data_IF_087859899136
#
_entry.id   IF_087859899136
#
_cell.length_a   1.000
_cell.length_b   1.000
_cell.length_c   1.000
_cell.angle_alpha   90.00
_cell.angle_beta   90.00
_cell.angle_gamma   90.00
#
_symmetry.space_group_name_H-M   'P 1'
#
loop_
_entity.id
_entity.type
_entity.pdbx_description
1 polymer ?
#
# COMPACT_ATOMS: atom_id res chain seq x y z
N UNK A 1 -21.15 -0.55 -34.22
CA UNK A 1 -19.80 -0.40 -35.05
C UNK A 1 -19.04 -1.17 -33.79
N UNK A 2 -18.52 -2.15 -34.28
CA UNK A 2 -17.76 -2.71 -32.88
C UNK A 2 -15.65 -2.13 -32.75
N UNK A 3 -15.93 -1.67 -31.42
CA UNK A 3 -14.46 -1.21 -31.30
C UNK A 3 -13.66 -2.35 -30.18
N UNK A 4 -12.32 -1.90 -30.07
CA UNK A 4 -11.12 -1.98 -28.99
C UNK A 4 -10.69 -1.26 -28.72
N UNK A 5 -9.78 -1.94 -27.52
CA UNK A 5 -9.18 -1.19 -26.66
C UNK A 5 -7.83 -1.05 -27.29
N UNK A 6 -7.15 -0.05 -27.61
CA UNK A 6 -5.42 0.41 -27.96
C UNK A 6 -4.70 0.28 -27.12
N UNK A 7 -3.79 0.17 -26.53
CA UNK A 7 -2.93 1.20 -25.99
C UNK A 7 -1.96 1.57 -26.68
N UNK A 8 -1.36 3.00 -26.32
CA UNK A 8 -0.39 3.52 -26.92
C UNK A 8 1.23 3.30 -26.75
N UNK A 9 2.20 2.38 -27.09
CA UNK A 9 3.18 1.74 -26.33
C UNK A 9 4.08 2.98 -25.88
N UNK A 10 4.14 4.17 -26.79
CA UNK A 10 5.15 5.06 -26.07
C UNK A 10 4.56 5.98 -24.77
N UNK A 11 3.34 5.71 -24.53
CA UNK A 11 2.81 6.66 -23.26
C UNK A 11 2.97 5.61 -21.87
N UNK A 12 2.42 4.11 -22.40
CA UNK A 12 2.35 3.42 -21.21
C UNK A 12 3.61 3.16 -20.50
N UNK A 13 3.08 3.28 -19.25
CA UNK A 13 3.91 3.24 -17.79
C UNK A 13 3.83 1.93 -17.15
N UNK A 14 2.93 0.98 -17.82
CA UNK A 14 3.41 -0.45 -16.83
C UNK A 14 3.11 -0.29 -15.26
N UNK A 15 1.68 0.31 -15.00
CA UNK A 15 1.12 0.15 -13.92
C UNK A 15 0.38 -0.79 -13.32
N UNK A 16 -0.10 -1.48 -14.64
CA UNK A 16 -0.95 -2.79 -14.34
C UNK A 16 -2.51 -2.69 -14.01
N UNK A 17 -2.90 -1.03 -13.62
CA UNK A 17 -4.32 -0.88 -13.39
C UNK A 17 -5.22 -1.46 -14.47
N UNK A 18 -5.16 -1.37 -15.60
CA UNK A 18 -5.91 -1.66 -16.49
C UNK A 18 -6.07 -2.95 -16.70
N UNK A 19 -5.32 -3.82 -16.64
CA UNK A 19 -5.36 -5.28 -16.51
C UNK A 19 -6.45 -5.31 -15.40
N UNK A 20 -6.31 -5.05 -13.89
CA UNK A 20 -6.76 -5.17 -13.14
C UNK A 20 -8.45 -5.18 -13.33
N UNK A 21 -8.32 -3.68 -14.21
CA UNK A 21 -10.03 -3.32 -14.65
C UNK A 21 -10.67 -3.97 -15.63
N UNK A 22 -10.18 -4.49 -16.42
CA UNK A 22 -10.39 -5.92 -17.53
C UNK A 22 -11.13 -6.97 -17.30
N UNK A 23 -12.45 -7.02 -17.18
CA UNK A 23 -13.38 -8.10 -16.96
C UNK A 23 -13.07 -9.70 -17.83
N UNK A 24 -12.53 -9.32 -18.82
CA UNK A 24 -12.31 -10.30 -19.67
C UNK A 24 -10.66 -11.11 -20.09
N UNK A 25 -9.80 -10.03 -18.99
CA UNK A 25 -8.63 -10.49 -19.09
C UNK A 25 -7.84 -10.54 -20.22
N UNK A 26 -8.46 -9.68 -21.20
CA UNK A 26 -8.07 -9.27 -22.57
C UNK A 26 -6.89 -8.24 -22.68
N UNK A 27 -5.89 -7.93 -21.38
CA UNK A 27 -5.38 -7.38 -21.67
C UNK A 27 -4.10 -8.08 -21.10
N UNK A 28 -2.86 -8.11 -21.26
CA UNK A 28 -1.37 -8.80 -21.42
C UNK A 28 -0.74 -7.47 -20.84
N UNK A 29 0.56 -8.13 -20.41
CA UNK A 29 1.86 -7.48 -19.63
C UNK A 29 2.44 -7.45 -18.61
N UNK A 30 3.16 -6.65 -17.87
CA UNK A 30 3.70 -6.93 -16.69
C UNK A 30 3.87 -5.34 -16.08
N UNK A 31 4.16 -5.36 -14.77
CA UNK A 31 4.91 -4.30 -14.11
C UNK A 31 5.93 -3.86 -14.51
N UNK A 32 6.16 -2.45 -14.94
CA UNK A 32 6.96 -1.83 -15.76
C UNK A 32 7.41 -2.55 -16.96
N UNK A 33 6.28 -2.98 -17.54
CA UNK A 33 6.67 -3.24 -19.00
C UNK A 33 5.23 -3.09 -19.79
N UNK A 34 5.10 -2.53 -21.36
CA UNK A 34 4.52 -2.01 -22.05
C UNK A 34 3.15 -3.32 -21.66
N UNK A 35 1.67 -2.80 -22.02
CA UNK A 35 0.96 -3.68 -22.01
C UNK A 35 -0.02 -4.03 -23.57
N UNK A 36 -0.22 -4.57 -23.62
CA UNK A 36 -0.82 -5.13 -24.91
C UNK A 36 -2.35 -5.35 -24.83
N UNK A 37 -3.50 -5.09 -26.23
CA UNK A 37 -4.67 -5.72 -25.75
C UNK A 37 -4.91 -6.77 -27.13
N UNK A 38 -5.38 -8.07 -26.61
CA UNK A 38 -5.65 -9.36 -27.23
C UNK A 38 -7.34 -8.57 -28.29
N UNK A 39 -6.86 -7.69 -29.05
CA UNK A 39 -8.22 -7.53 -29.70
C UNK A 39 -9.09 -8.53 -29.92
N UNK A 40 -9.45 -9.91 -30.29
CA UNK A 40 -10.22 -10.44 -30.44
C UNK A 40 -10.94 -11.13 -29.33
N UNK A 41 -10.34 -10.78 -27.84
CA UNK A 41 -10.77 -11.04 -27.02
C UNK A 41 -11.54 -10.02 -26.27
N UNK A 42 -10.77 -9.28 -26.48
CA UNK A 42 -11.99 -7.37 -26.06
C UNK A 42 -13.30 -7.14 -26.67
N UNK A 43 -14.09 -6.76 -25.82
CA UNK A 43 -15.37 -6.81 -26.03
C UNK A 43 -15.68 -5.02 -26.17
N UNK A 44 -14.61 -4.25 -26.17
CA UNK A 44 -15.11 -2.89 -26.39
C UNK A 44 -15.74 -2.33 -24.97
N UNK A 45 -16.20 -3.04 -23.78
CA UNK A 45 -16.75 -2.69 -22.24
C UNK A 45 -16.45 -1.24 -22.02
N UNK A 46 -14.83 -0.59 -22.16
CA UNK A 46 -14.70 0.50 -21.67
C UNK A 46 -14.16 1.04 -20.20
N UNK A 47 -14.44 -0.34 -19.40
CA UNK A 47 -14.00 -0.21 -18.11
C UNK A 47 -12.62 -0.16 -17.64
N UNK A 48 -10.93 -0.14 -18.80
CA UNK A 48 -9.75 -0.31 -18.44
C UNK A 48 -8.89 1.54 -19.11
N UNK A 49 -10.37 2.16 -19.61
CA UNK A 49 -10.12 3.59 -19.83
C UNK A 49 -9.90 4.22 -18.09
N UNK A 50 -10.48 4.50 -17.35
CA UNK A 50 -10.59 5.26 -16.31
C UNK A 50 -9.88 5.13 -15.37
N UNK A 51 -9.41 3.58 -14.98
CA UNK A 51 -8.04 3.66 -14.26
C UNK A 51 -6.28 3.85 -14.92
N UNK A 52 -6.43 3.94 -16.08
CA UNK A 52 -5.38 4.41 -16.72
C UNK A 52 -4.94 6.30 -16.32
N UNK A 53 -3.64 6.03 -15.81
CA UNK A 53 -3.55 7.52 -14.67
C UNK A 53 -2.42 8.36 -15.99
N UNK A 54 -2.39 7.61 -16.92
CA UNK A 54 -1.44 8.39 -18.63
C UNK A 54 -2.14 8.35 -19.41
N UNK A 55 -3.51 7.99 -19.05
CA UNK A 55 -4.79 7.82 -20.52
C UNK A 55 -4.20 7.47 -21.82
N UNK A 56 -3.45 6.53 -21.86
CA UNK A 56 -2.76 5.78 -23.14
C UNK A 56 -3.49 5.46 -23.72
N UNK A 57 -4.65 4.76 -23.61
CA UNK A 57 -5.93 3.96 -24.02
C UNK A 57 -7.19 4.48 -24.96
N UNK A 58 -7.17 4.30 -26.08
CA UNK A 58 -7.53 4.43 -27.22
C UNK A 58 -8.97 3.57 -27.44
N UNK A 59 -10.23 4.06 -27.94
CA UNK A 59 -10.94 2.84 -28.52
C UNK A 59 -10.79 2.90 -30.05
N UNK A 60 -10.75 2.06 -31.04
CA UNK A 60 -10.56 1.76 -32.12
C UNK A 60 -11.30 1.06 -33.19
N UNK A 61 -12.11 1.36 -33.92
CA UNK A 61 -12.85 0.88 -35.08
C UNK A 61 -12.35 -0.42 -34.86
N UNK A 62 -12.76 -2.13 -35.51
CA UNK A 62 -13.01 -3.05 -36.04
C UNK A 62 -13.00 -2.96 -37.78
N UNK A 63 -11.68 -2.58 -38.41
CA UNK A 63 -11.80 -2.42 -39.96
C UNK A 63 -13.10 -3.28 -40.86
N UNK A 64 -13.05 -4.97 -40.51
CA UNK A 64 -14.40 -5.73 -40.93
C UNK A 64 -15.16 -5.68 -40.54
N UNK A 65 -16.21 -4.75 -40.84
CA UNK A 65 -17.81 -4.82 -40.27
C UNK A 65 -18.32 -5.78 -40.63
N UNK A 66 -17.79 -6.64 -41.66
CA UNK A 66 -18.75 -7.90 -42.24
C UNK A 66 -18.60 -9.66 -41.28
N UNK A 67 -18.76 -9.22 -40.07
CA UNK A 67 -18.60 -9.92 -39.26
C UNK A 67 -19.91 -11.03 -39.56
N UNK A 68 -19.90 -12.70 -39.58
CA UNK A 68 -21.31 -13.16 -39.92
C UNK A 68 -21.62 -12.99 -38.45
N UNK A 69 -23.37 -13.13 -38.17
CA UNK A 69 -24.01 -13.22 -36.95
C UNK A 69 -23.58 -14.65 -35.79
N UNK A 70 -23.60 -15.82 -36.41
CA UNK A 70 -22.77 -16.61 -35.84
C UNK A 70 -21.63 -16.69 -34.79
N UNK A 71 -20.47 -16.13 -35.56
CA UNK A 71 -19.17 -16.25 -35.23
C UNK A 71 -19.75 -14.56 -33.94
N UNK A 72 -20.52 -13.75 -34.25
CA UNK A 72 -20.25 -13.26 -32.77
C UNK A 72 -20.86 -13.24 -31.77
N UNK A 73 -22.11 -14.03 -31.84
CA UNK A 73 -22.56 -14.94 -30.47
C UNK A 73 -21.51 -15.96 -30.08
N UNK A 74 -20.76 -16.34 -30.77
CA UNK A 74 -19.06 -17.41 -30.53
C UNK A 74 -18.26 -16.00 -29.31
N UNK A 75 -18.02 -15.41 -30.12
CA UNK A 75 -17.27 -14.24 -29.52
C UNK A 75 -18.13 -13.65 -27.93
N UNK A 76 -19.35 -13.63 -28.30
CA UNK A 76 -19.93 -13.28 -26.76
C UNK A 76 -19.76 -14.07 -26.12
N UNK A 77 -20.14 -15.40 -26.45
CA UNK A 77 -20.10 -16.43 -25.63
C UNK A 77 -19.05 -17.05 -24.94
N UNK A 78 -17.57 -16.73 -25.72
CA UNK A 78 -16.10 -16.72 -24.92
C UNK A 78 -16.21 -15.79 -24.28
N UNK A 79 -16.23 -14.05 -24.13
CA UNK A 79 -16.55 -13.12 -23.73
C UNK A 79 -17.30 -13.24 -22.11
N UNK A 80 -18.22 -14.05 -22.19
CA UNK A 80 -18.98 -14.73 -20.73
C UNK A 80 -18.41 -15.69 -19.98
N UNK A 81 -17.57 -16.33 -20.89
CA UNK A 81 -16.91 -17.94 -20.06
C UNK A 81 -15.32 -17.11 -19.24
N UNK A 82 -14.89 -16.15 -20.33
CA UNK A 82 -14.06 -15.07 -19.77
C UNK A 82 -14.39 -14.28 -18.55
N UNK A 83 -15.40 -13.85 -18.48
CA UNK A 83 -15.60 -12.85 -17.06
C UNK A 83 -15.82 -14.06 -16.35
N UNK A 84 -16.63 -14.83 -16.07
CA UNK A 84 -17.29 -16.04 -15.35
C UNK A 84 -15.71 -16.73 -14.64
N UNK A 85 -14.71 -17.28 -15.71
CA UNK A 85 -13.09 -17.32 -15.41
C UNK A 85 -12.72 -16.21 -14.47
N UNK A 86 -13.29 -15.33 -14.90
CA UNK A 86 -12.07 -14.18 -13.97
C UNK A 86 -12.36 -14.14 -12.40
N UNK A 87 -14.18 -13.89 -12.87
CA UNK A 87 -14.47 -13.66 -11.10
C UNK A 87 -14.28 -14.97 -9.84
N UNK A 88 -14.57 -16.19 -10.58
CA UNK A 88 -14.62 -17.46 -10.05
C UNK A 88 -12.72 -17.39 -9.31
N UNK A 89 -12.08 -16.91 -10.34
CA UNK A 89 -10.47 -17.06 -9.98
C UNK A 89 -10.79 -15.55 -8.78
N UNK A 90 -11.06 -14.53 -9.04
CA UNK A 90 -10.94 -13.50 -7.82
C UNK A 90 -11.53 -13.92 -6.55
N UNK A 91 -12.72 -14.56 -6.67
CA UNK A 91 -13.10 -14.65 -5.23
C UNK A 91 -12.61 -16.06 -4.64
N UNK A 92 -11.68 -17.06 -5.46
CA UNK A 92 -10.93 -18.23 -4.95
C UNK A 92 -10.00 -17.65 -4.17
N UNK A 93 -9.30 -16.44 -4.23
CA UNK A 93 -7.81 -15.43 -4.47
C UNK A 93 -8.37 -14.78 -3.09
N UNK A 94 -9.69 -13.55 -3.07
CA UNK A 94 -10.25 -13.48 -1.82
C UNK A 94 -10.61 -14.33 -0.78
N UNK A 95 -10.76 -15.72 -1.02
CA UNK A 95 -11.22 -16.88 0.16
C UNK A 95 -10.06 -17.10 0.89
N UNK A 96 -9.03 -17.59 0.43
CA UNK A 96 -8.01 -17.79 0.50
C UNK A 96 -7.23 -17.10 1.45
N UNK A 97 -6.93 -14.95 0.59
CA UNK A 97 -6.68 -14.59 1.54
C UNK A 97 -7.06 -14.16 3.14
N UNK A 98 -8.62 -14.63 2.87
CA UNK A 98 -9.39 -14.46 4.25
C UNK A 98 -8.95 -15.17 5.33
N UNK A 99 -8.62 -16.40 4.51
CA UNK A 99 -8.19 -17.30 5.51
C UNK A 99 -7.32 -17.09 6.17
N UNK A 100 -6.13 -16.99 5.96
CA UNK A 100 -4.51 -16.46 5.53
C UNK A 100 -4.70 -15.64 7.25
N UNK A 101 -5.17 -14.34 6.74
CA UNK A 101 -5.52 -13.03 7.59
C UNK A 101 -6.51 -14.12 8.89
N UNK A 102 -7.02 -14.94 9.01
CA UNK A 102 -7.82 -15.14 10.11
C UNK A 102 -6.96 -16.28 11.16
N UNK A 103 -5.96 -16.66 10.35
CA UNK A 103 -5.05 -17.67 10.09
C UNK A 103 -4.21 -17.13 11.48
N UNK A 104 -3.46 -15.74 10.85
CA UNK A 104 -2.41 -14.74 11.21
C UNK A 104 -3.20 -14.28 12.67
N UNK A 105 -4.16 -13.07 12.28
CA UNK A 105 -4.86 -12.75 13.33
C UNK A 105 -4.76 -13.92 14.30
N UNK A 106 -5.78 -14.79 14.90
CA UNK A 106 -5.84 -15.72 15.41
C UNK A 106 -4.23 -16.32 16.77
N UNK A 107 -3.26 -16.49 15.50
CA UNK A 107 -2.06 -16.78 16.28
C UNK A 107 -1.68 -15.49 16.84
N UNK A 108 -1.98 -14.13 16.20
CA UNK A 108 -1.08 -13.04 16.95
C UNK A 108 -2.19 -12.84 18.28
N UNK A 109 -3.09 -13.52 18.39
CA UNK A 109 -3.88 -12.97 19.61
C UNK A 109 -3.72 -14.12 20.33
N UNK A 110 -3.08 -15.39 20.26
CA UNK A 110 -2.93 -16.23 21.36
C UNK A 110 -1.15 -15.79 21.83
N UNK A 111 -0.24 -15.16 21.38
CA UNK A 111 0.69 -14.33 21.72
C UNK A 111 0.61 -13.16 22.37
N UNK A 112 -0.53 -12.46 22.13
CA UNK A 112 -0.91 -11.64 23.02
C UNK A 112 -1.55 -11.82 24.42
N UNK A 113 -2.08 -13.00 24.28
CA UNK A 113 -3.08 -13.63 25.25
C UNK A 113 -2.08 -14.60 26.20
N UNK A 114 -1.30 -15.00 26.00
CA UNK A 114 0.17 -15.42 26.95
C UNK A 114 0.72 -14.52 27.39
N UNK A 115 0.70 -14.36 28.87
CA UNK A 115 1.32 -13.64 29.44
C UNK A 115 2.84 -13.21 29.14
N UNK A 116 3.72 -11.90 28.67
CA UNK A 116 4.57 -12.25 27.70
C UNK A 116 5.61 -11.43 28.48
N UNK A 117 6.47 -12.39 28.56
CA UNK A 117 7.36 -12.29 30.05
C UNK A 117 8.49 -11.30 29.50
N UNK A 118 8.63 -10.73 28.10
CA UNK A 118 9.46 -9.37 27.46
C UNK A 118 8.24 -7.98 27.74
N UNK A 119 6.81 -7.83 27.37
CA UNK A 119 6.57 -6.70 28.06
C UNK A 119 6.51 -6.81 29.21
N UNK A 120 6.56 -7.34 30.48
CA UNK A 120 6.84 -7.29 31.76
C UNK A 120 8.30 -6.68 32.00
N UNK A 121 9.15 -7.46 31.29
CA UNK A 121 10.67 -7.00 31.31
C UNK A 121 10.82 -5.89 30.65
N UNK A 122 10.05 -5.48 29.73
CA UNK A 122 10.23 -4.01 29.52
C UNK A 122 9.98 -2.25 29.67
N UNK A 123 8.42 -2.79 30.13
CA UNK A 123 7.90 -1.94 30.78
C UNK A 123 8.88 -1.83 32.22
N UNK A 124 9.59 -2.92 33.17
CA UNK A 124 10.30 -3.05 34.49
C UNK A 124 11.63 -2.09 33.62
N UNK A 125 12.05 -2.57 32.91
CA UNK A 125 13.32 -1.87 32.07
C UNK A 125 13.07 -0.24 32.22
N UNK A 126 12.10 0.00 31.50
CA UNK A 126 11.48 1.68 31.46
C UNK A 126 11.45 2.28 32.78
N UNK A 127 10.52 2.25 33.56
CA UNK A 127 11.16 2.11 34.83
C UNK A 127 11.91 2.38 35.56
N UNK A 128 12.93 1.30 35.32
CA UNK A 128 14.52 1.50 36.16
C UNK A 128 14.91 2.63 36.04
N UNK A 129 15.05 3.14 33.78
CA UNK A 129 15.23 4.05 33.45
C UNK A 129 14.66 5.37 33.51
N UNK A 130 13.64 5.38 33.92
CA UNK A 130 12.85 6.52 34.50
C UNK A 130 13.42 7.09 36.06
N UNK A 131 13.55 5.85 36.80
CA UNK A 131 14.10 6.16 38.37
C UNK A 131 15.26 6.68 37.99
N UNK A 132 16.37 5.91 37.29
CA UNK A 132 17.46 6.65 36.86
C UNK A 132 17.83 8.55 36.90
N UNK A 133 16.88 8.33 35.66
CA UNK A 133 16.86 9.74 35.31
C UNK A 133 16.44 10.80 36.30
N UNK A 134 15.33 10.34 37.05
CA UNK A 134 14.80 11.20 37.72
C UNK A 134 15.95 11.76 39.03
N UNK A 135 16.34 10.28 39.86
CA UNK A 135 18.00 10.76 40.41
C UNK A 135 18.94 11.40 39.59
N UNK A 136 19.01 11.12 38.35
CA UNK A 136 20.38 12.04 37.77
C UNK A 136 19.79 13.36 37.48
N UNK A 137 18.69 13.97 37.36
CA UNK A 137 18.37 15.02 37.30
C UNK A 137 17.87 16.14 38.90
N UNK A 138 18.10 15.07 40.18
CA UNK A 138 18.26 15.61 41.39
C UNK A 138 19.74 16.13 41.64
N UNK A 139 20.76 15.48 40.97
CA UNK A 139 22.19 16.41 41.23
C UNK A 139 23.05 16.59 40.52
N UNK A 140 23.27 18.19 40.22
CA UNK A 140 24.33 18.37 38.42
C UNK A 140 25.70 17.50 39.15
N UNK A 141 26.20 17.87 38.03
CA UNK A 141 27.67 16.73 38.37
C UNK A 141 28.39 17.57 38.03
N UNK A 142 29.70 17.56 39.04
CA UNK A 142 31.09 18.51 38.92
C UNK A 142 30.80 20.16 39.68
N UNK A 143 30.02 19.95 40.79
CA UNK A 143 30.75 20.96 41.57
C UNK A 143 31.43 21.44 42.29
N UNK A 144 32.35 20.43 42.20
CA UNK A 144 33.79 20.72 43.49
C UNK A 144 34.72 21.45 43.20
N UNK A 145 34.90 21.67 41.84
CA UNK A 145 35.83 22.33 41.33
C UNK A 145 35.79 23.82 40.48
N UNK A 146 34.56 24.54 40.64
CA UNK A 146 34.47 25.50 40.03
C UNK A 146 34.34 26.97 40.39
N UNK A 147 35.15 27.73 39.71
CA UNK A 147 35.28 29.14 40.53
C UNK A 147 34.26 29.73 40.64
N UNK A 148 33.69 30.90 41.19
CA UNK A 148 32.58 31.86 41.49
C UNK A 148 32.36 32.57 39.81
N UNK A 149 33.22 32.85 39.22
CA UNK A 149 32.67 33.15 37.72
C UNK A 149 31.77 31.86 37.38
N UNK A 150 32.81 30.80 37.23
CA UNK A 150 31.56 29.96 36.21
C UNK A 150 30.52 29.18 37.17
N UNK A 151 30.17 29.61 38.54
CA UNK A 151 29.49 29.56 39.05
C UNK A 151 27.95 30.35 38.86
N UNK A 152 28.44 31.73 38.56
CA UNK A 152 27.45 32.88 38.38
C UNK A 152 26.99 32.68 36.66
N UNK A 153 27.63 31.74 36.18
CA UNK A 153 27.47 31.66 34.51
C UNK A 153 26.42 30.36 34.14
N UNK A 154 26.17 29.47 35.35
CA UNK A 154 25.92 28.16 34.94
C UNK A 154 24.48 28.25 35.66
N UNK A 155 24.55 29.72 36.54
CA UNK A 155 23.06 29.97 37.35
C UNK A 155 22.24 30.32 36.54
N UNK A 156 23.11 31.88 35.60
CA UNK A 156 22.37 32.27 34.55
C UNK A 156 21.71 31.64 33.48
N UNK A 157 22.60 30.46 33.15
CA UNK A 157 21.98 29.34 32.19
C UNK A 157 21.36 28.66 32.59
N UNK A 158 20.98 28.33 33.67
CA UNK A 158 19.57 27.63 34.28
C UNK A 158 18.58 28.55 35.06
N UNK A 159 18.90 29.62 34.82
CA UNK A 159 17.78 30.73 35.08
C UNK A 159 17.06 31.00 33.54
N UNK A 160 18.10 30.90 32.48
CA UNK A 160 17.75 31.35 31.29
C UNK A 160 16.93 30.03 31.04
N UNK A 161 17.03 28.61 31.21
CA UNK A 161 16.78 27.57 31.03
C UNK A 161 14.89 27.56 31.06
N UNK A 162 15.32 28.10 32.75
CA UNK A 162 13.45 28.20 33.65
C UNK A 162 12.84 29.19 32.51
N UNK A 163 13.28 30.62 32.56
CA UNK A 163 12.31 30.67 31.99
C UNK A 163 11.63 30.70 30.44
N UNK A 164 12.60 29.78 29.42
CA UNK A 164 11.98 29.40 28.30
C UNK A 164 11.24 27.98 28.70
N UNK A 165 11.43 27.40 29.51
CA UNK A 165 10.38 26.07 30.05
C UNK A 165 8.70 26.50 30.89
N UNK A 166 9.03 28.00 31.27
CA UNK A 166 7.89 28.58 31.90
C UNK A 166 7.11 29.34 31.23
N UNK A 167 7.52 29.46 29.82
CA UNK A 167 7.03 30.14 28.90
C UNK A 167 6.79 31.56 29.06
N UNK A 168 7.43 32.95 29.71
CA UNK A 168 7.23 33.95 29.54
C UNK A 168 7.74 34.89 28.67
#
# INVERSE_FOLDING_TARGET
>A
MREYAFIDEQACIGCTLCIQACPVDAILGAAKQMHTVLRDECTGCRDCLEPCPVDCIEMRPFENQDWPPELERERARRAEQRRAARTARLERLERERSTRLRHKKAALEKTKAGDDPKKAAIEAAMKRVAAKKAARAAKPRNIENLTPQQQAQIEAANARRRKARDGE
#
